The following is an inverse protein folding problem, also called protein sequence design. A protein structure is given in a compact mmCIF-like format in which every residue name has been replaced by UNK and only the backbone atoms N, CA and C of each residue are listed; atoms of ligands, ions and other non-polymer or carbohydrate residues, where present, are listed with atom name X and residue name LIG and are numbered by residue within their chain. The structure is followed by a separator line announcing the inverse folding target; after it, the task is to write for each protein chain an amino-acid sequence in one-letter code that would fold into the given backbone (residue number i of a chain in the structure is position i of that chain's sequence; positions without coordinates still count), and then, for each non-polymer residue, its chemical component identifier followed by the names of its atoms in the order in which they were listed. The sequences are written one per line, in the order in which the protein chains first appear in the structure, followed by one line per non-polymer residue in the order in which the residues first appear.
data_IF_427912522430
#
_entry.id   IF_427912522430
#
_cell.length_a   1.000
_cell.length_b   1.000
_cell.length_c   1.000
_cell.angle_alpha   90.00
_cell.angle_beta   90.00
_cell.angle_gamma   90.00
#
_symmetry.space_group_name_H-M   'P 1'
#
loop_
_entity.id
_entity.type
_entity.pdbx_description
1 polymer ?
#
# COMPACT_ATOMS: atom_id res chain seq x y z
N UNK A 1 37.05 -21.39 25.37
CA UNK A 1 35.27 -20.72 25.51
C UNK A 1 34.87 -19.95 24.73
N UNK A 2 34.34 -20.18 23.59
CA UNK A 2 33.82 -19.41 22.82
C UNK A 2 32.14 -19.28 23.58
N UNK A 3 31.96 -17.95 23.77
CA UNK A 3 30.48 -17.16 23.67
C UNK A 3 29.72 -17.58 22.60
N UNK A 4 28.53 -17.98 22.62
CA UNK A 4 27.34 -18.24 21.94
C UNK A 4 26.48 -17.71 22.45
N UNK A 5 26.32 -16.59 21.64
CA UNK A 5 25.30 -15.26 21.31
C UNK A 5 25.41 -14.86 19.95
N UNK A 6 25.37 -15.36 18.66
CA UNK A 6 24.75 -15.06 17.54
C UNK A 6 23.48 -14.83 17.87
N UNK A 7 22.57 -13.62 17.35
CA UNK A 7 21.10 -13.11 17.62
C UNK A 7 20.63 -13.92 16.68
N UNK A 8 19.84 -14.98 17.77
CA UNK A 8 18.66 -15.89 17.83
C UNK A 8 17.42 -14.97 16.78
N UNK A 9 17.10 -15.69 16.18
CA UNK A 9 15.88 -14.64 14.84
C UNK A 9 14.82 -15.02 15.61
N UNK A 10 14.53 -13.71 16.56
CA UNK A 10 13.15 -13.33 17.19
C UNK A 10 12.30 -12.55 16.17
N UNK A 11 11.04 -12.64 16.11
CA UNK A 11 10.25 -11.69 15.94
C UNK A 11 10.19 -10.32 16.02
N UNK A 12 10.51 -9.60 15.27
CA UNK A 12 10.82 -8.18 15.61
C UNK A 12 9.48 -7.39 16.27
N UNK A 13 9.69 -6.84 17.26
CA UNK A 13 9.07 -6.13 17.82
C UNK A 13 8.13 -4.74 17.58
N UNK A 14 7.05 -4.62 17.71
CA UNK A 14 6.28 -3.31 17.05
C UNK A 14 6.09 -2.55 18.48
N UNK A 15 5.64 -1.01 17.97
CA UNK A 15 6.24 -0.09 19.29
C UNK A 15 4.66 1.31 18.23
N UNK A 16 4.17 1.77 19.27
CA UNK A 16 3.36 2.83 19.20
C UNK A 16 4.06 3.84 19.21
N UNK A 17 3.85 4.99 18.09
CA UNK A 17 4.05 5.80 17.92
C UNK A 17 3.58 7.03 18.68
N UNK A 18 1.95 7.10 19.01
CA UNK A 18 1.78 7.88 20.14
C UNK A 18 2.03 7.07 21.57
N UNK A 19 1.92 6.51 21.93
CA UNK A 19 2.47 6.23 23.64
C UNK A 19 3.67 5.61 23.80
N UNK A 20 4.15 5.49 23.02
CA UNK A 20 5.93 4.52 23.00
C UNK A 20 5.74 3.03 23.42
N UNK A 21 3.96 2.53 23.63
CA UNK A 21 4.26 1.35 23.91
C UNK A 21 4.60 0.02 23.19
N UNK A 22 5.15 -0.98 23.90
CA UNK A 22 5.85 -2.00 22.60
C UNK A 22 5.01 -3.47 22.84
N UNK A 23 5.04 -4.17 21.73
CA UNK A 23 4.45 -5.33 21.77
C UNK A 23 5.02 -6.55 20.75
N UNK A 24 5.04 -7.50 20.73
CA UNK A 24 5.34 -8.84 20.07
C UNK A 24 4.62 -8.92 18.81
N UNK A 25 3.36 -8.59 19.34
CA UNK A 25 2.53 -8.73 17.76
C UNK A 25 1.24 -8.56 18.71
N UNK A 26 0.79 -7.36 18.00
CA UNK A 26 -0.59 -6.86 17.88
C UNK A 26 -1.06 -6.00 16.67
N UNK A 27 -2.28 -5.97 16.71
CA UNK A 27 -3.31 -5.06 15.67
C UNK A 27 -3.34 -3.61 15.85
N UNK A 28 -3.57 -3.29 17.30
CA UNK A 28 -3.67 -1.94 17.33
C UNK A 28 -2.86 -2.09 19.23
N UNK A 29 -2.54 -0.83 19.34
CA UNK A 29 -2.07 -0.34 20.65
C UNK A 29 -3.42 -0.12 21.91
N UNK A 30 -3.17 -0.38 22.76
CA UNK A 30 -3.79 -0.13 24.05
C UNK A 30 -4.78 1.12 24.08
N UNK A 31 -3.73 2.09 23.68
CA UNK A 31 -4.56 3.91 23.64
C UNK A 31 -5.60 3.89 22.53
N UNK A 32 -5.49 2.74 21.19
CA UNK A 32 -6.26 2.92 19.94
C UNK A 32 -5.15 3.22 18.83
N UNK A 33 -4.23 3.80 18.77
CA UNK A 33 -3.55 3.77 17.58
C UNK A 33 -2.90 2.68 16.94
N UNK A 34 -2.59 2.91 15.68
CA UNK A 34 -2.18 1.88 14.78
C UNK A 34 -0.62 1.62 15.20
N UNK A 35 0.43 0.21 14.90
CA UNK A 35 1.58 0.32 15.15
C UNK A 35 2.62 -0.01 14.49
N UNK A 36 3.76 0.21 14.22
CA UNK A 36 4.90 0.37 13.49
C UNK A 36 5.89 -0.37 14.05
N UNK A 37 6.65 -1.06 13.50
CA UNK A 37 8.07 -1.76 13.88
C UNK A 37 8.77 -0.73 14.37
N UNK A 38 9.23 -1.32 15.60
CA UNK A 38 10.12 -0.62 16.64
C UNK A 38 11.42 0.10 16.25
N UNK A 39 12.07 -0.95 15.52
CA UNK A 39 13.32 -0.91 15.27
C UNK A 39 13.50 -0.99 13.23
N UNK A 40 12.92 -0.44 12.37
CA UNK A 40 12.72 -0.87 11.05
C UNK A 40 14.11 -0.61 10.41
N UNK A 41 15.01 -1.52 9.88
CA UNK A 41 16.58 -1.53 9.51
C UNK A 41 16.80 -0.67 8.76
N UNK A 42 17.83 -0.01 8.80
CA UNK A 42 18.50 0.69 7.87
C UNK A 42 20.30 -0.45 7.98
N UNK A 43 20.63 0.06 6.43
CA UNK A 43 21.38 -0.87 5.76
C UNK A 43 22.82 0.25 6.15
N UNK A 44 23.88 -0.95 6.61
CA UNK A 44 25.66 0.24 6.81
C UNK A 44 26.22 0.23 5.53
N UNK A 45 26.81 1.48 5.29
CA UNK A 45 27.18 1.43 3.60
C UNK A 45 26.93 2.14 2.53
N UNK A 46 27.36 1.79 1.80
CA UNK A 46 26.90 2.75 0.27
C UNK A 46 25.89 1.66 -0.45
N UNK A 47 25.05 2.28 -1.56
CA UNK A 47 24.16 1.47 -2.22
C UNK A 47 24.95 0.68 -2.88
N UNK A 48 23.90 -0.28 -2.91
CA UNK A 48 24.38 -1.59 -3.61
C UNK A 48 24.78 -1.22 -5.50
N UNK A 49 25.26 -1.93 -5.90
CA UNK A 49 25.07 -1.96 -7.81
C UNK A 49 24.21 -2.54 -8.06
N UNK A 50 23.26 -1.85 -8.85
CA UNK A 50 22.14 -2.14 -9.08
C UNK A 50 22.46 -3.30 -10.31
N UNK A 51 23.46 -4.04 -10.81
CA UNK A 51 24.02 -4.73 -11.67
C UNK A 51 24.15 -6.43 -10.44
N UNK A 52 24.03 -6.09 -9.27
CA UNK A 52 23.88 -7.07 -8.02
C UNK A 52 22.52 -7.76 -7.68
N UNK A 53 21.61 -6.76 -8.54
CA UNK A 53 20.41 -7.55 -8.37
C UNK A 53 19.86 -8.71 -8.78
N UNK A 54 19.36 -9.48 -8.66
CA UNK A 54 18.56 -10.69 -9.24
C UNK A 54 17.43 -10.44 -9.59
N UNK A 55 16.53 -10.24 -10.88
CA UNK A 55 15.58 -9.56 -10.77
C UNK A 55 14.07 -10.94 -10.69
N UNK A 56 14.88 -11.99 -10.29
CA UNK A 56 14.07 -13.07 -10.02
C UNK A 56 13.68 -13.08 -8.77
N UNK A 57 14.29 -12.32 -7.61
CA UNK A 57 14.25 -11.91 -6.48
C UNK A 57 12.75 -11.22 -5.99
N UNK A 58 12.29 -10.55 -6.86
CA UNK A 58 11.24 -9.73 -7.03
C UNK A 58 11.25 -8.82 -5.97
N UNK A 59 10.89 -8.16 -4.88
CA UNK A 59 10.91 -7.32 -3.79
C UNK A 59 11.56 -7.51 -2.89
N UNK A 60 12.10 -8.50 -3.08
CA UNK A 60 12.78 -9.53 -1.88
C UNK A 60 14.77 -9.23 -1.98
N UNK A 61 14.75 -8.57 -3.37
CA UNK A 61 15.97 -8.32 -3.57
C UNK A 61 16.16 -7.63 -2.52
N UNK A 62 15.18 -6.34 -2.08
CA UNK A 62 15.73 -5.65 -0.89
C UNK A 62 15.14 -5.99 0.55
N UNK A 63 15.59 -7.47 0.92
CA UNK A 63 15.13 -7.85 1.77
C UNK A 63 15.83 -6.90 3.55
N UNK A 64 17.41 -6.49 3.21
CA UNK A 64 17.82 -6.01 4.15
C UNK A 64 17.07 -5.12 4.59
N UNK A 65 16.24 -3.83 3.74
CA UNK A 65 15.37 -2.78 3.70
C UNK A 65 13.79 -3.79 4.45
N UNK A 66 13.79 -4.21 4.85
CA UNK A 66 12.68 -4.65 5.45
C UNK A 66 12.83 -5.10 6.69
N UNK A 67 11.43 -5.01 7.58
CA UNK A 67 11.47 -5.50 9.27
C UNK A 67 10.79 -6.54 9.18
N UNK A 68 10.50 -7.78 8.23
CA UNK A 68 10.07 -8.61 8.21
C UNK A 68 11.08 -9.83 7.21
N UNK A 69 10.92 -10.87 7.64
CA UNK A 69 11.62 -11.99 6.82
C UNK A 69 12.90 -12.13 7.57
N UNK A 70 13.71 -12.18 8.74
CA UNK A 70 14.73 -12.75 9.52
C UNK A 70 15.09 -13.86 8.50
N UNK A 71 14.16 -15.13 8.12
CA UNK A 71 14.92 -16.15 7.50
C UNK A 71 14.10 -16.51 6.19
N UNK A 72 15.23 -16.26 4.78
CA UNK A 72 14.38 -16.51 3.77
C UNK A 72 13.22 -17.83 3.55
N UNK A 73 13.33 -18.92 4.28
CA UNK A 73 12.36 -20.09 4.25
C UNK A 73 11.19 -19.42 4.54
N UNK A 74 10.95 -18.33 5.24
CA UNK A 74 9.21 -18.11 6.40
C UNK A 74 9.12 -17.04 4.71
N UNK A 75 9.57 -16.82 3.49
CA UNK A 75 9.23 -15.55 2.85
C UNK A 75 8.31 -16.60 1.99
N UNK A 76 6.92 -15.66 2.04
CA UNK A 76 5.38 -15.76 1.19
C UNK A 76 5.42 -14.98 0.13
N UNK A 77 5.84 -15.44 -1.13
CA UNK A 77 6.26 -14.87 -2.44
C UNK A 77 5.44 -15.39 -3.57
N UNK A 78 5.39 -14.84 -4.40
CA UNK A 78 4.60 -15.63 -6.03
C UNK A 78 5.61 -14.72 -7.60
N UNK A 79 6.66 -13.96 -6.85
CA UNK A 79 7.76 -13.26 -7.60
C UNK A 79 7.39 -11.68 -7.98
N UNK A 80 6.81 -11.59 -6.92
CA UNK A 80 6.03 -10.17 -6.84
C UNK A 80 7.34 -9.01 -6.96
N UNK A 81 6.90 -7.86 -7.41
CA UNK A 81 8.34 -6.41 -7.28
C UNK A 81 9.05 -6.40 -8.79
N UNK A 82 9.85 -5.38 -9.11
CA UNK A 82 10.76 -5.10 -9.67
C UNK A 82 9.72 -4.37 -11.03
N UNK A 83 8.24 -3.82 -10.88
CA UNK A 83 7.60 -3.70 -11.88
C UNK A 83 8.32 -2.27 -13.19
N UNK A 84 8.22 -2.96 -13.87
CA UNK A 84 8.38 -1.24 -14.87
C UNK A 84 8.26 -0.27 -14.16
N UNK A 85 9.44 0.82 -15.06
CA UNK A 85 9.52 1.83 -14.65
C UNK A 85 9.37 2.39 -16.27
N UNK A 86 8.50 3.10 -16.59
CA UNK A 86 8.42 3.49 -18.44
C UNK A 86 8.15 5.15 -18.39
N UNK A 87 8.78 5.35 -19.41
CA UNK A 87 8.37 6.96 -19.97
C UNK A 87 6.86 6.55 -20.18
N UNK A 88 5.81 7.84 -19.89
CA UNK A 88 4.49 7.92 -19.81
C UNK A 88 4.47 8.70 -21.12
N UNK A 89 5.25 9.27 -22.05
CA UNK A 89 5.01 10.02 -23.12
C UNK A 89 6.02 9.88 -24.31
N UNK A 90 6.10 8.24 -24.59
CA UNK A 90 6.50 7.46 -25.26
C UNK A 90 6.94 8.25 -27.22
N UNK A 91 8.08 8.66 -27.51
CA UNK A 91 8.20 9.29 -28.74
C UNK A 91 7.46 8.57 -30.17
N UNK A 92 6.56 7.47 -29.76
CA UNK A 92 5.81 6.94 -30.78
C UNK A 92 4.75 7.75 -31.18
N UNK A 93 4.43 8.79 -30.58
CA UNK A 93 3.14 9.64 -31.06
C UNK A 93 1.62 8.91 -30.50
N UNK A 94 1.77 8.38 -29.73
CA UNK A 94 0.26 7.00 -29.39
C UNK A 94 -0.04 8.10 -28.57
N UNK A 95 0.48 8.94 -27.53
CA UNK A 95 -0.25 9.54 -26.72
C UNK A 95 -1.02 10.87 -26.62
N UNK A 96 -1.11 10.97 -28.70
CA UNK A 96 -2.12 11.95 -28.98
C UNK A 96 -3.09 11.20 -29.41
N UNK A 97 -4.40 11.60 -28.18
CA UNK A 97 -5.79 11.50 -28.07
C UNK A 97 -5.99 12.45 -29.75
N UNK A 98 -7.15 11.24 -29.98
CA UNK A 98 -7.89 11.47 -31.65
C UNK A 98 -8.50 13.14 -31.95
N UNK A 99 -8.50 13.73 -30.57
CA UNK A 99 -8.36 15.16 -30.90
C UNK A 99 -7.34 16.38 -31.02
N UNK A 100 -6.05 15.41 -30.61
CA UNK A 100 -4.78 16.38 -30.95
C UNK A 100 -4.15 17.03 -30.12
N UNK A 101 -4.97 17.42 -28.91
CA UNK A 101 -4.41 18.62 -27.82
C UNK A 101 -4.38 18.26 -26.53
N UNK A 102 -4.12 17.00 -25.71
CA UNK A 102 -3.51 16.56 -24.89
C UNK A 102 -1.98 16.71 -24.45
N UNK A 103 -1.69 18.14 -23.41
CA UNK A 103 -0.06 18.16 -23.26
C UNK A 103 0.47 16.38 -22.88
N UNK A 104 1.42 16.36 -22.68
CA UNK A 104 2.17 15.36 -22.41
C UNK A 104 2.33 15.48 -21.01
N UNK A 105 2.14 14.38 -20.27
CA UNK A 105 2.29 14.02 -18.80
C UNK A 105 3.87 14.50 -17.86
N UNK A 106 4.60 14.51 -19.11
CA UNK A 106 5.96 14.48 -18.49
C UNK A 106 6.31 14.26 -16.96
N UNK A 107 5.90 12.23 -17.07
CA UNK A 107 6.24 11.20 -15.98
C UNK A 107 6.58 10.29 -16.49
N UNK A 108 7.20 9.53 -15.58
CA UNK A 108 7.10 7.96 -15.71
C UNK A 108 6.28 7.27 -14.74
N UNK A 109 5.76 6.69 -15.27
CA UNK A 109 4.79 5.18 -15.02
C UNK A 109 5.49 4.31 -14.13
N UNK A 110 5.46 4.06 -13.07
CA UNK A 110 5.22 2.57 -12.12
C UNK A 110 4.61 1.57 -12.24
N UNK A 111 4.77 0.57 -13.28
CA UNK A 111 3.39 -0.22 -13.68
C UNK A 111 3.19 -0.95 -12.63
N UNK A 112 2.42 -0.61 -11.71
CA UNK A 112 1.83 -1.70 -10.56
C UNK A 112 1.00 -2.69 -10.77
N UNK A 113 0.38 -2.30 -11.54
CA UNK A 113 -0.99 -3.60 -12.52
C UNK A 113 -0.38 -4.61 -12.75
N UNK A 114 0.89 -5.04 -13.00
CA UNK A 114 1.41 -6.07 -13.56
C UNK A 114 1.54 -7.08 -12.52
N UNK A 115 1.21 -6.70 -11.54
CA UNK A 115 1.72 -8.04 -10.45
C UNK A 115 0.44 -9.20 -10.31
N UNK A 116 1.26 -10.53 -10.10
CA UNK A 116 0.09 -11.43 -9.90
C UNK A 116 -1.26 -11.81 -9.72
N UNK A 117 -1.78 -10.35 -8.66
CA UNK A 117 -3.17 -10.23 -8.72
C UNK A 117 -3.75 -8.87 -9.35
N UNK A 118 -3.04 -8.20 -9.63
CA UNK A 118 -2.93 -7.19 -10.77
C UNK A 118 -3.17 -5.82 -10.08
N UNK A 119 -2.63 -5.70 -8.80
CA UNK A 119 -2.40 -4.31 -8.09
C UNK A 119 -1.71 -4.32 -6.82
N UNK A 120 -0.89 -3.18 -6.80
CA UNK A 120 0.37 -2.67 -5.97
C UNK A 120 0.03 -3.96 -4.36
N UNK A 121 -1.30 -3.62 -4.09
CA UNK A 121 -1.06 -5.10 -2.88
C UNK A 121 -0.81 -5.88 -2.67
N UNK A 122 -0.09 -6.55 -3.79
CA UNK A 122 0.65 -8.03 -3.66
C UNK A 122 1.65 -7.41 -2.94
N UNK A 123 2.46 -6.23 -3.17
CA UNK A 123 4.03 -5.96 -2.07
C UNK A 123 3.66 -5.86 -1.11
N UNK A 124 1.89 -5.98 0.03
CA UNK A 124 2.00 -5.72 1.66
C UNK A 124 1.53 -6.92 1.59
N UNK A 125 0.61 -7.99 0.48
CA UNK A 125 0.29 -9.06 1.46
C UNK A 125 1.15 -10.51 1.10
N UNK A 126 2.56 -9.95 0.51
CA UNK A 126 3.83 -10.67 0.68
C UNK A 126 4.38 -10.84 2.14
N UNK A 127 4.32 -9.29 2.54
CA UNK A 127 5.26 -9.00 3.68
C UNK A 127 4.40 -9.06 4.65
N UNK A 128 3.28 -9.37 4.83
CA UNK A 128 2.08 -9.50 5.48
C UNK A 128 1.95 -11.13 6.11
N UNK A 129 1.97 -11.84 4.75
CA UNK A 129 1.36 -13.27 5.20
C UNK A 129 3.13 -13.88 5.21
N UNK A 130 3.87 -13.65 5.33
CA UNK A 130 5.12 -13.53 5.74
C UNK A 130 5.37 -13.37 6.97
N UNK A 131 5.07 -12.20 7.87
CA UNK A 131 4.63 -11.74 8.93
C UNK A 131 4.34 -12.88 9.62
N UNK A 132 2.83 -12.98 9.27
CA UNK A 132 2.14 -14.37 9.51
C UNK A 132 2.66 -15.89 10.08
N UNK A 133 3.26 -16.47 9.23
CA UNK A 133 4.11 -17.25 8.89
C UNK A 133 5.51 -17.24 9.95
N UNK A 134 6.30 -16.44 10.18
CA UNK A 134 7.36 -16.05 11.65
C UNK A 134 6.67 -16.07 12.81
N UNK A 135 5.05 -15.50 12.71
CA UNK A 135 4.54 -15.49 13.96
C UNK A 135 4.21 -17.10 14.30
N UNK A 136 3.77 -18.27 13.50
CA UNK A 136 2.97 -19.36 13.18
C UNK A 136 1.57 -19.45 13.14
N UNK A 137 0.85 -18.07 12.68
CA UNK A 137 -0.42 -17.99 12.21
C UNK A 137 -0.50 -19.25 11.62
N UNK A 138 -2.22 -19.68 11.77
CA UNK A 138 -2.60 -20.34 10.90
C UNK A 138 -4.31 -19.79 9.98
N UNK A 139 -4.67 -18.86 10.42
CA UNK A 139 -5.82 -18.74 10.14
C UNK A 139 -6.03 -16.66 10.18
N UNK A 140 -6.06 -16.27 9.31
CA UNK A 140 -6.03 -14.99 9.30
C UNK A 140 -7.74 -14.35 8.50
N UNK A 141 -7.54 -12.71 8.75
CA UNK A 141 -9.07 -12.14 8.64
C UNK A 141 -8.35 -10.74 8.18
N UNK A 142 -9.18 -10.24 6.84
CA UNK A 142 -8.93 -9.26 6.25
C UNK A 142 -10.52 -8.39 5.87
N UNK A 143 -10.34 -6.98 5.97
CA UNK A 143 -11.99 -6.22 5.94
C UNK A 143 -12.27 -6.04 4.72
N UNK A 144 -11.79 -6.48 3.19
CA UNK A 144 -11.70 -5.75 1.80
C UNK A 144 -12.10 -6.60 0.95
N UNK A 145 -13.08 -5.77 0.46
CA UNK A 145 -13.72 -6.89 -0.62
C UNK A 145 -12.96 -6.18 -1.95
N UNK A 146 -11.72 -5.50 -2.02
CA UNK A 146 -11.38 -4.91 -3.13
C UNK A 146 -10.24 -5.49 -3.14
N UNK A 147 -8.83 -4.80 -4.17
CA UNK A 147 -7.88 -5.51 -4.56
C UNK A 147 -7.07 -5.96 -3.08
N UNK A 148 -7.03 -5.05 -2.03
CA UNK A 148 -6.08 -5.82 -0.79
C UNK A 148 -7.06 -7.08 -0.13
N UNK A 149 -8.35 -7.49 -0.38
CA UNK A 149 -8.78 -8.85 0.15
C UNK A 149 -8.41 -9.94 -1.02
N UNK A 150 -8.35 -9.47 -1.85
CA UNK A 150 -7.66 -10.46 -3.24
C UNK A 150 -6.35 -11.04 -3.24
N UNK A 151 -5.65 -9.53 -2.65
CA UNK A 151 -4.05 -10.38 -2.52
C UNK A 151 -3.88 -10.97 -1.05
N UNK A 152 -4.53 -10.44 -0.04
CA UNK A 152 -4.38 -11.04 0.93
C UNK A 152 -4.78 -12.52 0.55
N UNK A 153 -6.31 -12.82 -0.01
CA UNK A 153 -6.61 -14.48 0.33
C UNK A 153 -5.59 -15.53 -0.96
N UNK A 154 -4.76 -14.21 -1.67
CA UNK A 154 -3.65 -15.36 -3.04
C UNK A 154 -2.89 -15.55 -2.21
N UNK A 155 -2.28 -14.63 -1.32
CA UNK A 155 -0.81 -14.85 -0.42
C UNK A 155 -1.30 -15.56 0.39
N UNK A 156 -2.49 -15.96 1.42
CA UNK A 156 -2.42 -17.05 2.51
C UNK A 156 -2.53 -18.32 2.26
N UNK A 157 -3.48 -18.60 0.58
CA UNK A 157 -3.46 -19.55 -0.44
C UNK A 157 -1.79 -20.09 -0.80
N UNK A 158 -0.95 -19.11 -0.89
CA UNK A 158 0.64 -19.35 -1.28
C UNK A 158 1.12 -19.60 0.33
N UNK A 159 0.93 -19.45 1.06
CA UNK A 159 1.59 -19.43 3.09
C UNK A 159 0.80 -21.05 3.20
N UNK A 160 -0.41 -21.37 2.71
CA UNK A 160 -0.69 -22.23 3.59
C UNK A 160 -1.64 -22.33 4.77
N UNK A 161 -2.22 -20.89 4.82
CA UNK A 161 -2.92 -19.94 5.86
C UNK A 161 -4.35 -19.73 5.87
N UNK A 162 -5.14 -20.35 6.41
CA UNK A 162 -7.06 -20.19 5.43
C UNK A 162 -7.13 -18.73 6.53
N UNK A 163 -8.12 -18.17 5.30
CA UNK A 163 -8.34 -16.65 5.21
C UNK A 163 -9.69 -16.60 5.04
N UNK A 164 -10.31 -15.56 5.61
CA UNK A 164 -11.73 -15.04 5.84
C UNK A 164 -11.64 -14.06 5.41
N UNK A 165 -11.91 -13.53 4.18
CA UNK A 165 -12.63 -12.02 3.73
C UNK A 165 -13.74 -11.65 4.04
N UNK A 166 -14.26 -10.14 4.73
CA UNK A 166 -14.97 -10.02 5.23
C UNK A 166 -15.25 -9.13 4.16
N UNK A 167 -16.95 -9.20 3.92
CA UNK A 167 -17.16 -7.86 2.75
C UNK A 167 -18.48 -7.73 3.08
N UNK A 168 -19.26 -6.51 2.12
CA UNK A 168 -20.43 -6.13 2.09
C UNK A 168 -21.14 -7.53 1.52
N UNK A 169 -22.63 -7.22 2.03
CA UNK A 169 -23.41 -8.35 1.20
C UNK A 169 -23.74 -8.11 0.10
N UNK A 170 -24.21 -6.59 -0.12
CA UNK A 170 -24.00 -6.42 -1.78
C UNK A 170 -23.14 -6.40 -2.80
N UNK A 171 -21.53 -6.82 -2.39
CA UNK A 171 -20.37 -6.85 -2.82
C UNK A 171 -20.35 -8.15 -4.28
N UNK A 172 -20.07 -7.68 -5.73
CA UNK A 172 -20.24 -7.84 -6.44
C UNK A 172 -20.16 -9.21 -7.21
N UNK A 173 -20.37 -10.20 -7.26
CA UNK A 173 -20.07 -11.90 -7.27
C UNK A 173 -18.86 -11.88 -8.46
N UNK A 174 -17.82 -11.34 -8.80
CA UNK A 174 -16.77 -11.23 -9.37
C UNK A 174 -15.83 -11.38 -8.42
N UNK A 175 -15.81 -10.44 -7.47
CA UNK A 175 -15.18 -10.00 -6.28
C UNK A 175 -15.27 -11.07 -5.40
N UNK A 176 -15.92 -11.54 -5.12
CA UNK A 176 -16.62 -13.15 -3.87
C UNK A 176 -16.03 -14.47 -5.09
N UNK A 177 -16.59 -14.02 -6.55
CA UNK A 177 -15.52 -15.46 -7.05
C UNK A 177 -14.12 -15.79 -7.24
N UNK A 178 -13.59 -14.19 -7.57
CA UNK A 178 -12.03 -14.15 -6.88
C UNK A 178 -11.51 -14.77 -5.84
N UNK A 179 -12.01 -14.27 -4.45
CA UNK A 179 -11.84 -14.65 -3.07
C UNK A 179 -12.24 -16.02 -3.03
N UNK A 180 -13.12 -16.61 -3.43
CA UNK A 180 -12.99 -18.45 -2.96
C UNK A 180 -12.27 -18.69 -4.14
N UNK A 181 -11.85 -18.34 -5.37
CA UNK A 181 -11.04 -18.87 -6.69
C UNK A 181 -9.66 -19.49 -6.00
N UNK A 182 -9.16 -18.21 -4.74
CA UNK A 182 -7.71 -18.11 -4.08
C UNK A 182 -8.27 -19.17 -2.58
N UNK A 183 -9.28 -19.75 -2.37
CA UNK A 183 -9.24 -20.72 -1.62
C UNK A 183 -9.55 -19.94 -0.01
N UNK A 184 -9.86 -18.96 -0.26
CA UNK A 184 -10.48 -18.08 1.07
C UNK A 184 -11.58 -17.97 0.73
N UNK A 185 -12.58 -17.83 2.19
CA UNK A 185 -13.69 -17.60 2.72
C UNK A 185 -14.45 -16.35 2.51
N UNK A 186 -15.35 -15.79 1.95
CA UNK A 186 -16.18 -14.37 1.80
C UNK A 186 -17.07 -14.46 2.82
N UNK A 187 -17.02 -13.44 4.11
CA UNK A 187 -17.61 -13.75 5.18
C UNK A 187 -18.87 -12.15 4.48
N UNK A 188 -20.05 -12.11 4.65
CA UNK A 188 -20.89 -11.33 3.97
C UNK A 188 -22.10 -10.75 5.12
N UNK A 189 -21.51 -9.12 5.40
CA UNK A 189 -22.13 -8.62 6.38
C UNK A 189 -22.54 -7.82 5.77
N UNK A 190 -24.16 -7.58 6.43
CA UNK A 190 -25.10 -6.58 6.06
C UNK A 190 -24.45 -5.22 6.87
N UNK A 191 -25.11 -3.82 5.81
CA UNK A 191 -25.03 -3.00 6.19
C UNK A 191 -23.36 -2.03 5.65
N UNK A 192 -23.08 -1.34 6.35
CA UNK A 192 -22.40 -0.45 5.86
C UNK A 192 -20.80 -0.81 6.35
N UNK A 193 -20.09 -0.62 5.40
CA UNK A 193 -18.22 -0.57 5.40
C UNK A 193 -17.74 -0.96 7.00
N UNK A 194 -18.38 0.10 7.49
CA UNK A 194 -17.85 0.48 9.24
C UNK A 194 -18.36 -1.03 9.94
N UNK A 195 -19.84 -1.48 9.24
CA UNK A 195 -20.09 -3.09 9.77
C UNK A 195 -19.21 -3.80 9.87
N UNK A 196 -18.82 -3.89 8.33
CA UNK A 196 -18.04 -4.85 7.92
C UNK A 196 -16.70 -4.97 9.02
N UNK A 197 -16.28 -3.91 8.75
CA UNK A 197 -14.71 -3.76 9.72
C UNK A 197 -15.16 -4.03 10.82
N UNK A 198 -15.86 -3.79 11.71
CA UNK A 198 -16.51 -4.20 13.18
C UNK A 198 -17.11 -5.61 13.37
N UNK A 199 -17.60 -6.03 12.41
CA UNK A 199 -17.83 -7.89 12.39
C UNK A 199 -16.44 -8.72 12.23
N UNK A 200 -15.35 -7.90 11.08
CA UNK A 200 -14.54 -8.57 11.18
C UNK A 200 -13.25 -8.53 12.45
N UNK A 201 -13.24 -7.54 12.98
CA UNK A 201 -12.52 -6.75 14.13
C UNK A 201 -13.16 -7.94 15.50
N UNK A 202 -14.35 -8.21 15.64
CA UNK A 202 -14.78 -8.71 16.44
C UNK A 202 -14.71 -10.38 16.64
N UNK A 203 -13.87 -10.56 15.69
CA UNK A 203 -13.54 -11.97 16.07
C UNK A 203 -12.00 -12.01 16.44
N UNK A 204 -11.39 -11.00 16.37
CA UNK A 204 -10.25 -11.01 17.01
C UNK A 204 -10.22 -10.89 18.77
N UNK A 205 -10.96 -10.42 19.28
CA UNK A 205 -11.48 -10.01 20.68
C UNK A 205 -12.02 -11.61 21.40
N UNK A 206 -12.22 -12.34 20.43
CA UNK A 206 -12.71 -14.19 21.04
C UNK A 206 -11.80 -14.60 22.28
N UNK A 207 -10.91 -14.19 22.66
CA UNK A 207 -10.03 -14.64 23.36
C UNK A 207 -9.61 -13.01 24.27
N UNK A 208 -10.71 -13.19 25.58
CA UNK A 208 -10.58 -12.74 26.63
C UNK A 208 -10.04 -11.11 26.90
N UNK A 209 -10.25 -10.20 27.00
CA UNK A 209 -10.33 -9.06 27.85
C UNK A 209 -9.09 -9.36 29.40
N UNK A 210 -7.86 -10.00 28.61
CA UNK A 210 -6.59 -10.17 29.95
C UNK A 210 -5.88 -8.71 29.82
N UNK A 211 -5.96 -7.76 30.82
CA UNK A 211 -5.56 -6.42 30.85
C UNK A 211 -4.13 -6.76 31.49
N UNK A 212 -3.34 -7.94 31.56
CA UNK A 212 -1.77 -8.56 32.07
C UNK A 212 -1.42 -9.43 30.70
N UNK A 213 -2.30 -10.03 29.42
CA UNK A 213 -1.48 -10.70 28.31
C UNK A 213 -0.51 -10.21 27.58
N UNK A 214 0.78 -10.43 27.75
CA UNK A 214 1.73 -10.03 26.95
C UNK A 214 1.93 -10.55 25.75
N UNK A 215 0.89 -10.34 24.84
CA UNK A 215 0.71 -11.11 23.54
C UNK A 215 1.34 -12.31 23.31
N UNK A 216 1.27 -13.46 23.95
CA UNK A 216 2.04 -14.61 23.85
C UNK A 216 1.00 -15.20 22.45
N UNK A 217 1.59 -16.03 21.98
CA UNK A 217 0.90 -16.93 20.77
C UNK A 217 -0.67 -17.78 21.83
N UNK A 218 -1.69 -17.58 21.39
CA UNK A 218 -2.49 -18.63 21.90
C UNK A 218 -1.75 -19.87 22.64
N UNK A 219 -2.42 -19.80 23.68
CA UNK A 219 -2.64 -21.45 24.31
C UNK A 219 -2.96 -22.46 23.78
N UNK A 220 -2.57 -23.80 23.22
CA UNK A 220 -3.10 -24.81 22.48
C UNK A 220 -4.04 -25.57 23.32
N UNK A 221 -5.80 -24.78 23.65
CA UNK A 221 -6.51 -25.77 24.25
C UNK A 221 -8.06 -25.24 23.91
N UNK A 222 -8.25 -25.18 22.68
CA UNK A 222 -9.91 -24.49 22.92
C UNK A 222 -9.31 -25.15 20.80
N UNK A 223 -10.71 -25.44 20.35
CA UNK A 223 -11.20 -25.98 19.30
C UNK A 223 -11.39 -24.32 18.00
N UNK A 224 -11.24 -23.38 18.73
CA UNK A 224 -10.77 -21.92 17.64
C UNK A 224 -9.98 -21.19 18.04
N UNK A 225 -8.63 -21.40 17.04
CA UNK A 225 -7.35 -20.65 17.08
C UNK A 225 -8.07 -19.13 16.53
N UNK A 226 -7.36 -18.01 17.50
CA UNK A 226 -7.54 -16.69 17.73
C UNK A 226 -7.22 -16.19 15.66
N UNK A 227 -8.19 -15.59 14.96
CA UNK A 227 -7.68 -14.79 14.06
C UNK A 227 -6.71 -14.24 14.11
N UNK A 228 -6.10 -13.77 13.04
CA UNK A 228 -4.86 -12.55 12.81
C UNK A 228 -5.32 -11.87 11.86
N UNK A 229 -5.21 -10.32 12.06
CA UNK A 229 -5.55 -9.42 11.17
C UNK A 229 -4.65 -9.11 10.24
N UNK A 230 -5.06 -9.01 9.32
CA UNK A 230 -4.13 -8.79 8.26
C UNK A 230 -4.52 -7.99 7.35
N UNK A 231 -4.96 -7.09 7.90
CA UNK A 231 -5.30 -5.48 7.47
C UNK A 231 -4.17 -4.83 6.76
N UNK A 232 -4.87 -4.73 5.66
CA UNK A 232 -3.90 -3.65 4.81
C UNK A 232 -3.47 -2.03 5.67
N UNK A 233 -4.69 -1.75 6.04
CA UNK A 233 -4.80 -0.30 6.62
C UNK A 233 -3.94 -0.11 7.94
N UNK A 234 -3.87 -1.49 8.71
CA UNK A 234 -3.48 -1.19 10.51
C UNK A 234 -2.18 -1.79 10.59
N UNK A 235 -1.60 -3.57 10.07
CA UNK A 235 -0.53 -4.04 10.07
C UNK A 235 0.26 -3.20 9.36
N UNK A 236 1.34 -3.13 10.26
CA UNK A 236 2.61 -2.58 10.04
C UNK A 236 3.60 -3.37 8.81
N UNK A 237 3.71 -4.74 9.09
CA UNK A 237 3.78 -5.41 7.54
C UNK A 237 3.54 -4.98 6.53
N UNK A 238 2.27 -4.70 6.04
CA UNK A 238 1.52 -4.27 4.87
C UNK A 238 2.53 -3.13 4.17
N UNK A 239 2.80 -2.20 5.05
CA UNK A 239 3.17 -0.84 4.79
C UNK A 239 5.23 -1.16 4.98
N UNK A 240 5.63 -2.15 5.22
CA UNK A 240 6.85 -2.88 4.70
C UNK A 240 7.05 -3.30 3.39
N UNK A 241 6.01 -4.09 3.18
CA UNK A 241 5.89 -4.28 1.80
C UNK A 241 5.97 -3.31 0.60
N UNK A 242 4.81 -2.13 0.88
CA UNK A 242 4.36 -0.91 0.41
C UNK A 242 5.79 0.02 -0.32
N UNK A 243 6.71 -0.27 0.74
CA UNK A 243 7.69 0.79 1.13
C UNK A 243 8.69 0.66 -0.08
N UNK A 244 8.91 -0.88 -0.74
CA UNK A 244 9.46 -1.72 -1.87
C UNK A 244 9.46 -0.64 -3.20
N UNK A 245 8.14 0.00 -3.31
CA UNK A 245 7.79 0.74 -4.48
C UNK A 245 9.19 1.89 -4.42
N UNK A 246 9.58 2.56 -3.09
CA UNK A 246 10.66 3.80 -3.36
C UNK A 246 12.20 3.45 -3.33
N UNK A 247 12.57 1.89 -3.23
CA UNK A 247 13.61 1.04 -3.48
C UNK A 247 13.77 1.01 -4.96
N UNK A 248 12.64 0.48 -5.52
CA UNK A 248 12.91 0.03 -6.59
C UNK A 248 12.92 1.06 -7.59
N UNK A 249 11.98 2.27 -7.28
CA UNK A 249 12.19 3.23 -8.20
C UNK A 249 13.77 4.09 -7.83
N UNK A 250 13.71 4.50 -7.10
CA UNK A 250 15.63 4.68 -6.65
C UNK A 250 16.44 3.49 -7.51
N UNK A 251 16.45 2.24 -7.59
CA UNK A 251 17.13 1.37 -7.75
C UNK A 251 17.34 1.27 -9.37
N UNK A 252 15.62 1.58 -9.84
CA UNK A 252 15.78 1.69 -11.43
C UNK A 252 16.20 3.32 -11.77
N UNK A 253 16.30 4.11 -11.24
CA UNK A 253 16.97 5.37 -11.26
C UNK A 253 18.14 5.65 -10.92
N UNK A 254 19.20 4.60 -10.55
CA UNK A 254 20.75 4.38 -10.29
C UNK A 254 20.84 5.37 -8.50
N UNK A 255 19.71 4.83 -7.96
CA UNK A 255 19.51 5.63 -6.38
C UNK A 255 19.59 6.73 -6.57
N UNK A 256 19.08 7.44 -7.20
CA UNK A 256 18.44 9.34 -7.65
C UNK A 256 16.81 8.79 -7.41
N UNK A 257 16.61 9.92 -6.46
CA UNK A 257 15.59 9.69 -6.10
C UNK A 257 14.94 11.11 -7.12
N UNK A 258 13.40 11.01 -7.67
CA UNK A 258 12.37 11.71 -8.47
C UNK A 258 12.16 12.66 -7.60
N UNK A 259 12.05 13.77 -7.94
CA UNK A 259 11.24 15.37 -7.96
C UNK A 259 10.16 15.28 -7.05
N UNK A 260 9.64 14.57 -7.55
CA UNK A 260 8.11 14.28 -7.20
C UNK A 260 7.16 13.01 -7.55
N UNK A 261 6.35 12.41 -6.16
CA UNK A 261 5.68 11.11 -6.69
C UNK A 261 4.39 11.63 -6.34
N UNK A 262 3.33 11.19 -7.00
CA UNK A 262 1.99 11.39 -7.20
C UNK A 262 1.04 10.00 -6.95
N UNK A 263 0.46 9.75 -5.74
CA UNK A 263 -0.24 8.54 -5.81
C UNK A 263 -2.03 8.25 -5.69
N UNK A 264 -2.66 7.63 -5.96
CA UNK A 264 -3.90 7.52 -5.27
C UNK A 264 -3.98 7.30 -3.78
N UNK A 265 -4.79 7.88 -3.27
CA UNK A 265 -4.71 8.17 -1.53
C UNK A 265 -6.09 7.81 -0.95
N UNK A 266 -6.45 6.64 -0.88
CA UNK A 266 -7.36 6.37 0.01
C UNK A 266 -6.78 5.91 1.61
N UNK A 267 -6.44 4.40 2.23
CA UNK A 267 -6.40 4.27 3.06
C UNK A 267 -4.69 4.88 3.17
N UNK A 268 -3.97 5.38 2.46
CA UNK A 268 -2.49 5.96 2.31
C UNK A 268 -1.43 5.17 2.44
N UNK A 269 -1.82 3.40 2.26
CA UNK A 269 -0.88 2.23 2.09
C UNK A 269 0.88 2.70 1.59
N UNK A 270 -0.38 2.88 0.50
CA UNK A 270 1.27 3.10 -0.94
C UNK A 270 1.79 4.35 -1.04
N UNK A 271 1.32 5.52 -0.73
CA UNK A 271 1.38 7.19 0.07
C UNK A 271 2.69 7.19 1.20
N UNK A 272 2.30 6.27 2.14
CA UNK A 272 3.06 6.37 3.19
C UNK A 272 4.33 4.78 3.14
N UNK A 273 3.87 4.20 1.88
CA UNK A 273 4.85 2.88 2.02
C UNK A 273 5.80 3.74 1.33
N UNK A 274 5.62 4.87 0.04
CA UNK A 274 6.62 5.39 -0.59
C UNK A 274 7.59 6.46 -0.10
N UNK A 275 6.88 7.18 1.18
CA UNK A 275 7.48 8.29 2.11
C UNK A 275 8.31 7.41 2.88
N UNK A 276 7.78 6.21 3.51
CA UNK A 276 8.70 5.79 4.70
C UNK A 276 9.82 5.31 4.03
N UNK A 277 9.82 4.62 2.35
CA UNK A 277 10.53 4.10 1.94
C UNK A 277 12.03 4.71 1.46
N UNK A 278 11.67 6.18 1.13
CA UNK A 278 12.34 7.17 0.53
C UNK A 278 13.29 7.48 1.89
N UNK A 279 12.34 7.67 2.79
CA UNK A 279 13.42 8.56 4.20
C UNK A 279 13.93 6.72 4.85
N UNK A 280 14.07 6.09 4.31
CA UNK A 280 14.72 4.81 5.47
C UNK A 280 16.16 4.94 4.36
N UNK A 281 15.91 4.78 2.60
CA UNK A 281 17.17 5.20 1.79
C UNK A 281 18.17 6.47 2.04
N UNK A 282 16.85 7.99 2.20
CA UNK A 282 17.84 8.78 2.44
C UNK A 282 18.69 8.47 4.09
N UNK A 283 18.34 8.11 4.80
CA UNK A 283 18.89 7.62 6.32
C UNK A 283 20.11 7.13 5.76
N UNK A 284 19.79 5.69 4.61
CA UNK A 284 20.64 4.73 4.47
C UNK A 284 22.33 5.61 3.84
N UNK A 285 22.03 6.35 3.59
CA UNK A 285 22.57 7.54 2.40
C UNK A 285 22.90 7.16 0.75
N UNK A 286 22.11 6.28 0.47
CA UNK A 286 21.52 5.80 -0.70
C UNK A 286 20.82 6.92 -1.26
N UNK A 287 19.80 7.18 -1.55
CA UNK A 287 19.27 8.70 -1.85
C UNK A 287 20.06 10.08 -1.70
N UNK A 288 19.71 11.18 -1.98
CA UNK A 288 20.14 12.07 -1.76
C UNK A 288 18.77 13.26 -0.26
N UNK A 289 17.95 12.76 -1.38
CA UNK A 289 16.51 13.36 -0.94
C UNK A 289 15.30 12.37 -0.32
N UNK A 290 13.99 12.91 -0.03
CA UNK A 290 13.41 12.31 0.13
C UNK A 290 12.20 13.27 -1.03
N UNK A 291 11.51 12.37 -1.79
CA UNK A 291 10.87 13.11 -2.84
C UNK A 291 9.55 13.71 -2.43
N UNK A 292 8.97 14.90 -2.93
CA UNK A 292 7.91 15.62 -2.86
C UNK A 292 6.67 14.31 -2.90
N UNK A 293 5.30 14.43 -2.10
CA UNK A 293 4.31 13.67 -1.98
C UNK A 293 3.41 14.22 -2.44
N UNK A 294 2.77 13.50 -3.45
CA UNK A 294 1.13 14.30 -3.44
C UNK A 294 -0.41 13.05 -3.46
N UNK A 295 -0.90 13.60 -2.77
CA UNK A 295 -1.98 12.26 -2.95
C UNK A 295 -3.19 12.77 -3.52
N UNK A 296 -3.68 11.72 -4.72
CA UNK A 296 -4.72 12.08 -5.24
C UNK A 296 -6.11 11.46 -4.62
N UNK A 297 -7.26 12.15 -4.07
CA UNK A 297 -8.18 11.92 -3.40
C UNK A 297 -9.49 11.74 -4.26
N UNK A 298 -10.62 10.90 -4.30
CA UNK A 298 -11.88 10.88 -4.97
C UNK A 298 -12.75 12.19 -4.79
N UNK A 299 -12.75 13.24 -5.36
CA UNK A 299 -13.72 14.41 -4.81
C UNK A 299 -14.89 14.22 -4.37
N UNK A 300 -15.65 14.36 -3.44
CA UNK A 300 -16.61 14.66 -2.34
C UNK A 300 -15.91 13.14 -1.40
N UNK A 301 -14.88 12.50 -1.19
CA UNK A 301 -14.64 11.79 -0.14
C UNK A 301 -13.14 12.02 -0.13
N UNK A 302 -13.23 12.81 0.21
CA UNK A 302 -11.60 13.34 0.17
C UNK A 302 -11.04 14.18 1.51
N UNK A 303 -11.00 13.42 2.22
CA UNK A 303 -10.43 13.71 3.97
C UNK A 303 -9.63 14.39 4.52
N UNK A 304 -8.19 13.84 3.69
CA UNK A 304 -7.28 14.79 3.61
C UNK A 304 -6.65 15.84 2.95
N UNK A 305 -7.42 16.03 2.15
CA UNK A 305 -7.89 17.22 0.92
C UNK A 305 -8.69 18.21 1.76
N UNK A 306 -9.55 17.78 2.63
CA UNK A 306 -10.70 18.35 3.23
C UNK A 306 -9.75 19.25 4.50
N UNK A 307 -8.92 18.35 5.07
CA UNK A 307 -8.00 19.16 6.41
C UNK A 307 -6.84 20.22 6.09
N UNK A 308 -6.59 20.12 5.00
CA UNK A 308 -5.22 20.94 4.44
C UNK A 308 -5.84 22.10 3.85
N UNK A 309 -7.20 22.10 2.64
CA UNK A 309 -7.51 23.18 2.26
C UNK A 309 -9.33 23.43 2.32
N UNK A 310 -9.64 22.62 3.24
CA UNK A 310 -11.38 23.05 3.74
C UNK A 310 -12.23 21.78 2.81
N UNK A 311 -13.53 22.00 3.13
CA UNK A 311 -14.76 21.51 2.60
C UNK A 311 -14.64 21.34 1.31
N UNK A 312 -14.85 22.98 0.68
CA UNK A 312 -14.87 23.62 -1.10
C UNK A 312 -14.27 22.63 -1.95
N UNK A 313 -12.73 22.36 -1.50
CA UNK A 313 -11.15 21.83 -1.85
C UNK A 313 -11.42 20.20 -2.26
N UNK A 314 -11.96 20.03 -1.47
CA UNK A 314 -12.52 18.39 -0.87
C UNK A 314 -13.61 18.02 -2.21
N UNK A 315 -14.37 18.70 -2.59
CA UNK A 315 -15.83 18.63 -3.01
C UNK A 315 -15.79 19.36 -4.34
N UNK A 316 -15.07 19.89 -4.99
CA UNK A 316 -15.20 20.97 -5.98
C UNK A 316 -16.18 21.09 -7.03
N UNK A 317 -17.20 20.20 -7.18
CA UNK A 317 -18.28 19.96 -8.29
C UNK A 317 -19.48 19.51 -7.06
N UNK A 318 -19.63 19.65 -5.78
CA UNK A 318 -20.47 19.06 -5.16
C UNK A 318 -21.00 17.67 -5.44
N UNK A 319 -20.22 16.74 -6.07
CA UNK A 319 -20.31 15.34 -6.80
C UNK A 319 -19.40 14.02 -5.88
N UNK A 320 -20.04 13.16 -5.76
CA UNK A 320 -19.20 12.21 -5.48
C UNK A 320 -18.14 11.07 -7.00
N UNK A 321 -16.65 11.23 -6.64
CA UNK A 321 -16.47 10.36 -7.48
C UNK A 321 -16.30 8.96 -7.38
N UNK A 322 -17.30 8.24 -7.96
CA UNK A 322 -18.03 6.90 -7.71
C UNK A 322 -17.19 5.71 -8.89
N UNK A 323 -16.31 6.27 -9.72
CA UNK A 323 -15.66 5.96 -10.45
C UNK A 323 -13.64 5.07 -9.78
N UNK A 324 -13.85 6.05 -9.01
CA UNK A 324 -12.70 5.83 -7.64
C UNK A 324 -13.20 4.91 -6.80
N UNK A 325 -13.98 3.66 -6.54
CA UNK A 325 -14.34 3.25 -5.57
C UNK A 325 -13.32 2.52 -4.71
N UNK A 326 -11.96 2.35 -4.88
CA UNK A 326 -11.20 1.74 -4.34
C UNK A 326 -10.17 2.72 -3.62
N UNK A 327 -10.84 4.08 -3.44
CA UNK A 327 -10.21 4.79 -2.58
C UNK A 327 -11.02 6.20 -1.90
N UNK A 328 -12.48 5.66 -1.83
CA UNK A 328 -13.40 6.24 -1.05
C UNK A 328 -13.36 5.95 0.46
N UNK A 329 -12.21 6.44 1.12
CA UNK A 329 -11.82 5.73 2.57
C UNK A 329 -12.32 7.73 3.39
N UNK A 330 -13.38 7.33 3.49
CA UNK A 330 -13.65 8.70 4.68
C UNK A 330 -12.95 8.95 5.92
N UNK A 331 -12.58 8.04 6.58
CA UNK A 331 -11.34 7.41 8.23
C UNK A 331 -10.47 6.73 7.53
N UNK A 332 -9.31 7.36 7.39
CA UNK A 332 -8.11 6.74 7.26
C UNK A 332 -7.26 6.77 8.35
N UNK A 333 -6.88 5.41 8.53
CA UNK A 333 -6.71 4.92 9.96
C UNK A 333 -5.39 5.63 10.43
N UNK A 334 -4.85 5.73 9.64
CA UNK A 334 -3.39 6.97 9.69
C UNK A 334 -3.05 8.61 9.17
N UNK A 335 -4.69 9.08 9.07
CA UNK A 335 -4.83 10.36 8.56
C UNK A 335 -3.79 11.12 8.99
N UNK A 336 -3.19 10.96 10.36
CA UNK A 336 -2.53 12.08 11.03
C UNK A 336 -0.78 11.72 10.10
N UNK A 337 -0.49 10.65 10.30
CA UNK A 337 0.77 10.45 9.98
C UNK A 337 0.68 10.92 8.18
N UNK A 338 -0.51 10.43 7.44
CA UNK A 338 -0.27 11.17 5.75
C UNK A 338 0.03 12.47 5.93
N UNK A 339 -0.68 13.41 6.82
CA UNK A 339 -0.63 14.85 7.13
C UNK A 339 0.86 15.20 7.18
N UNK A 340 1.06 14.40 8.26
CA UNK A 340 2.69 14.93 8.80
C UNK A 340 3.74 14.48 7.64
N UNK A 341 3.26 13.63 6.89
CA UNK A 341 4.28 13.00 5.44
C UNK A 341 3.95 14.44 4.42
N UNK A 342 2.80 14.59 4.23
CA UNK A 342 2.65 15.41 3.27
C UNK A 342 3.31 16.73 3.81
N UNK A 343 3.59 17.74 4.99
CA UNK A 343 4.00 18.50 5.36
C UNK A 343 5.87 18.37 5.33
N UNK A 344 5.97 16.71 5.73
CA UNK A 344 7.81 16.84 5.53
C UNK A 344 8.15 16.70 4.67
N UNK A 345 7.44 16.65 3.28
CA UNK A 345 8.33 16.30 1.96
C UNK A 345 7.20 17.88 1.30
N UNK A 346 6.95 18.92 1.78
CA UNK A 346 6.72 20.21 0.95
C UNK A 346 5.57 19.52 -0.09
N UNK A 347 5.01 18.64 -0.03
CA UNK A 347 3.61 17.74 -0.49
C UNK A 347 2.76 18.36 -0.74
N UNK A 348 1.42 17.42 -1.31
CA UNK A 348 0.05 18.22 -0.87
C UNK A 348 -1.04 16.79 -1.64
N UNK A 349 -2.49 16.96 -1.00
CA UNK A 349 -3.81 16.31 -1.69
C UNK A 349 -4.33 17.20 -2.49
N UNK A 350 -4.84 16.59 -3.38
CA UNK A 350 -5.49 16.94 -4.60
C UNK A 350 -6.69 16.00 -4.60
N UNK A 351 -8.00 16.65 -4.68
CA UNK A 351 -9.78 15.97 -4.84
C UNK A 351 -10.02 16.16 -6.32
N UNK A 352 -10.01 15.03 -7.14
CA UNK A 352 -9.73 14.73 -8.69
C UNK A 352 -11.56 14.53 -8.70
N UNK A 353 -11.96 15.11 -9.49
CA UNK A 353 -13.93 14.57 -9.80
C UNK A 353 -13.62 13.17 -10.98
N UNK A 354 -14.82 12.76 -10.92
CA UNK A 354 -15.28 11.84 -11.72
C UNK A 354 -15.03 11.80 -13.50
N UNK A 355 -15.38 13.19 -13.64
CA UNK A 355 -14.87 13.26 -14.90
C UNK A 355 -13.59 13.47 -15.22
N UNK A 356 -12.75 14.63 -14.46
CA UNK A 356 -11.17 14.62 -14.16
C UNK A 356 -10.49 13.20 -14.89
N UNK A 357 -11.11 12.25 -13.84
CA UNK A 357 -10.41 10.57 -13.84
C UNK A 357 -10.90 9.76 -14.71
N UNK A 358 -12.01 10.05 -15.41
CA UNK A 358 -12.66 9.19 -16.90
C UNK A 358 -12.10 9.70 -17.60
N UNK A 359 -11.52 11.35 -18.29
CA UNK A 359 -10.51 11.50 -19.61
C UNK A 359 -9.36 11.10 -19.16
N UNK A 360 -8.80 11.04 -17.89
CA UNK A 360 -6.99 10.56 -18.08
C UNK A 360 -7.32 9.07 -17.74
N UNK A 361 -8.47 8.23 -17.32
CA UNK A 361 -8.37 6.69 -17.67
C UNK A 361 -9.14 6.41 -19.53
N UNK A 362 -9.67 7.47 -20.17
CA UNK A 362 -9.74 7.06 -22.01
C UNK A 362 -8.39 7.13 -22.32
N UNK A 363 -7.84 8.62 -21.96
CA UNK A 363 -5.84 9.05 -22.22
C UNK A 363 -5.47 7.70 -22.06
N UNK A 364 -4.75 7.64 -20.78
CA UNK A 364 -4.29 6.07 -20.57
C UNK A 364 -4.64 4.42 -21.36
N UNK A 365 -5.92 4.19 -21.38
CA UNK A 365 -6.12 2.84 -22.61
C UNK A 365 -5.53 3.40 -23.63
N UNK A 366 -6.01 4.80 -24.34
CA UNK A 366 -5.35 4.98 -25.93
C UNK A 366 -3.95 4.85 -25.65
N UNK A 367 -3.13 4.98 -24.87
CA UNK A 367 -1.82 5.22 -24.58
C UNK A 367 -0.92 3.71 -24.66
N UNK A 368 -1.97 2.87 -24.23
CA UNK A 368 -1.70 1.04 -23.65
C UNK A 368 -1.87 1.13 -22.69
N UNK A 369 -1.66 1.92 -21.58
CA UNK A 369 -1.43 1.83 -20.04
C UNK A 369 -3.10 1.08 -19.52
N UNK A 370 -3.71 -0.03 -19.34
CA UNK A 370 -4.66 -0.46 -19.55
C UNK A 370 -5.26 -0.56 -18.17
N UNK A 371 -5.60 0.10 -17.19
CA UNK A 371 -5.39 0.48 -16.08
C UNK A 371 -6.94 0.43 -15.15
N UNK A 372 -7.65 0.08 -13.91
CA UNK A 372 -8.51 0.61 -13.57
C UNK A 372 -9.02 1.95 -13.36
N UNK A 373 -10.29 2.21 -13.12
CA UNK A 373 -10.51 3.81 -12.94
C UNK A 373 -9.70 4.37 -11.80
N UNK A 374 -9.82 3.74 -10.87
CA UNK A 374 -8.88 4.43 -9.50
C UNK A 374 -7.58 4.77 -9.75
N UNK A 375 -6.64 4.00 -10.89
CA UNK A 375 -4.93 4.74 -11.26
C UNK A 375 -5.60 5.85 -11.90
N UNK A 376 -6.62 6.26 -12.52
CA UNK A 376 -6.53 7.56 -13.40
C UNK A 376 -6.39 8.88 -12.29
N UNK A 377 -6.88 8.58 -10.97
CA UNK A 377 -6.79 10.28 -10.17
C UNK A 377 -5.29 10.40 -10.01
N UNK A 378 -4.48 9.70 -9.99
CA UNK A 378 -2.99 10.14 -9.84
C UNK A 378 -2.50 11.08 -11.21
N UNK A 379 -2.80 10.46 -12.51
CA UNK A 379 -2.60 11.53 -13.66
C UNK A 379 -3.60 12.69 -13.85
N UNK A 380 -4.50 12.56 -13.35
CA UNK A 380 -5.36 13.75 -13.23
C UNK A 380 -4.85 14.93 -12.30
N UNK A 381 -4.26 14.08 -10.90
CA UNK A 381 -4.08 15.17 -10.20
C UNK A 381 -2.58 15.80 -10.74
N UNK A 382 -1.68 15.28 -11.13
CA UNK A 382 -0.47 15.70 -11.72
C UNK A 382 -0.95 16.88 -12.74
N UNK A 383 -1.41 16.23 -13.67
CA UNK A 383 -2.14 17.59 -14.75
C UNK A 383 -2.44 19.06 -13.50
N UNK A 384 -3.85 18.62 -12.62
CA UNK A 384 -4.34 19.75 -11.76
C UNK A 384 -2.52 20.81 -11.12
N UNK A 385 -1.71 19.67 -10.49
CA UNK A 385 -0.40 20.25 -9.72
C UNK A 385 0.15 20.91 -11.00
N UNK A 386 0.81 20.44 -12.25
CA UNK A 386 1.37 21.22 -13.39
C UNK A 386 0.57 22.73 -13.21
N UNK A 387 -1.01 22.40 -13.61
CA UNK A 387 -1.99 23.71 -14.30
C UNK A 387 -1.67 24.77 -12.68
N UNK A 388 -1.69 24.72 -11.56
CA UNK A 388 -1.18 25.47 -10.89
C UNK A 388 0.30 25.82 -10.30
N UNK A 389 0.96 24.87 -11.01
CA UNK A 389 2.49 25.31 -11.00
C UNK A 389 3.15 25.05 -9.57
N UNK A 390 2.46 23.76 -9.39
CA UNK A 390 2.77 23.25 -7.98
C UNK A 390 3.92 22.08 -8.17
N UNK A 391 4.13 22.06 -9.20
CA UNK A 391 4.69 20.73 -10.13
C UNK A 391 5.23 21.42 -11.44
N UNK A 392 6.90 21.93 -11.81
CA UNK A 392 6.88 22.23 -12.66
C UNK A 392 7.33 21.67 -14.13
N UNK A 393 7.05 21.90 -15.33
CA UNK A 393 7.56 21.26 -16.31
C UNK A 393 8.90 20.22 -16.67
N UNK A 394 9.96 20.63 -16.08
CA UNK A 394 11.09 20.10 -16.30
C UNK A 394 11.23 19.12 -14.93
N UNK A 395 10.67 19.28 -14.06
CA UNK A 395 10.63 18.54 -12.76
C UNK A 395 10.46 16.94 -13.27
N UNK A 396 11.15 16.23 -12.79
CA UNK A 396 11.20 14.68 -12.45
C UNK A 396 10.27 13.79 -11.65
N UNK A 397 8.95 13.11 -12.28
CA UNK A 397 7.75 12.89 -11.70
C UNK A 397 7.42 11.54 -11.59
N UNK A 398 7.44 10.69 -10.24
CA UNK A 398 6.77 9.34 -10.59
C UNK A 398 5.45 8.79 -10.13
N UNK A 399 4.53 8.66 -11.00
CA UNK A 399 3.24 8.28 -11.02
C UNK A 399 3.49 6.59 -10.85
N UNK A 400 2.76 6.05 -9.52
CA UNK A 400 2.25 4.37 -9.80
C UNK A 400 0.97 4.60 -10.28
N UNK A 401 0.92 3.25 -11.54
CA UNK A 401 -0.54 3.12 -11.69
C UNK A 401 -0.65 1.65 -11.45
N UNK A 402 -2.03 2.22 -10.70
CA UNK A 402 -1.89 1.09 -9.07
C UNK A 402 -2.89 -0.65 -9.13
N UNK A 403 -3.80 -0.45 -10.01
CA UNK A 403 -4.49 -1.72 -10.88
C UNK A 403 -4.75 -2.22 -12.06
N UNK A 404 -4.71 -3.18 -12.51
CA UNK A 404 -5.70 -3.27 -13.63
C UNK A 404 -7.03 -3.23 -13.89
N UNK A 405 -7.26 -2.60 -15.45
CA UNK A 405 -8.17 -2.78 -15.49
C UNK A 405 -8.77 -3.96 -15.93
N UNK A 406 -8.18 -5.32 -16.40
CA UNK A 406 -8.71 -6.88 -16.55
C UNK A 406 -9.36 -7.55 -15.47
N UNK A 407 -9.57 -6.75 -14.16
CA UNK A 407 -10.41 -6.59 -12.69
C UNK A 407 -11.97 -6.34 -12.98
N UNK A 408 -12.44 -5.72 -13.98
CA UNK A 408 -13.89 -5.57 -14.30
C UNK A 408 -14.82 -6.03 -14.24
#
# INVERSE_FOLDING_TARGET
MGSPDGPSGGVRALRCPECGETYRDRWRCRCGAPLDFAEPPVPDGPAPDPESFDARDGLWAFADLLAVCDDPADRVTLGEGLTPLVDADDDSGAAANADGDAAPWNASFKLEYVFPTGSFKDRGATTTLTRARELGVDRVVEDSSGNAGAAVATYAARAGIDAEIYVPADAKESKLAAIRRAGAEPVRIEGSRRDVTEACVATLDGGGDDPAGDGGAPAADGDDDPAWYASHAWNPAFFEGTATVAYEIAYQRGWDAPDAVVTPLGHGTLFLGAYRGFQRLERAGWTDSVPRLYGAQAAGVAPIVRALHGPDAADPEGAVNDAADGIQIAEPVRDREILAAVDATDGDAVAVTEAAAARELDRLHAAGFYTEPTCAVAPAALRTLRDRGEIGPDEDVVVPLTGSGLKG
#
